data_IF_170565719667
#
_entry.id   IF_170565719667
#
_cell.length_a   1.000
_cell.length_b   1.000
_cell.length_c   1.000
_cell.angle_alpha   90.00
_cell.angle_beta   90.00
_cell.angle_gamma   90.00
#
_symmetry.space_group_name_H-M   'P 1'
#
loop_
_entity.id
_entity.type
_entity.pdbx_description
1 polymer ?
#
# COMPACT_ATOMS: atom_id res chain seq x y z
N UNK A 1 14.96 -14.83 -29.11
CA UNK A 1 13.57 -14.85 -29.35
C UNK A 1 13.31 -14.18 -27.93
N UNK A 2 12.25 -13.32 -28.33
CA UNK A 2 11.71 -12.34 -26.50
C UNK A 2 10.48 -13.00 -26.92
N UNK A 3 9.58 -13.30 -25.52
CA UNK A 3 8.29 -13.61 -25.51
C UNK A 3 7.26 -12.65 -25.26
N UNK A 4 7.52 -11.50 -25.07
CA UNK A 4 6.70 -10.10 -25.19
C UNK A 4 7.80 -9.16 -25.18
N UNK A 5 7.59 -8.05 -26.28
CA UNK A 5 8.51 -6.67 -26.33
C UNK A 5 6.85 -5.64 -26.23
N UNK A 6 7.27 -4.71 -25.25
CA UNK A 6 6.57 -3.48 -24.95
C UNK A 6 7.52 -2.63 -25.78
N UNK A 7 7.11 -1.60 -26.47
CA UNK A 7 7.69 -0.87 -27.45
C UNK A 7 6.91 0.68 -27.22
N UNK A 8 8.14 1.61 -26.92
CA UNK A 8 7.37 3.20 -27.21
C UNK A 8 6.51 3.51 -26.23
N UNK A 9 6.91 2.87 -24.92
CA UNK A 9 6.56 3.33 -23.95
C UNK A 9 7.29 4.55 -23.33
N UNK A 10 6.48 5.39 -22.24
CA UNK A 10 7.21 5.69 -20.43
C UNK A 10 6.95 5.06 -20.13
N UNK A 11 8.35 4.78 -19.76
CA UNK A 11 9.00 3.52 -18.67
C UNK A 11 9.31 4.82 -17.15
N UNK A 12 8.82 4.21 -16.33
CA UNK A 12 9.11 4.53 -15.16
C UNK A 12 9.96 3.30 -14.15
N UNK A 13 11.01 3.02 -13.98
CA UNK A 13 12.37 2.20 -13.58
C UNK A 13 12.08 1.88 -12.14
N UNK A 14 11.16 2.66 -11.62
CA UNK A 14 11.00 2.65 -9.62
C UNK A 14 11.61 3.85 -9.42
N UNK A 15 12.35 4.77 -10.11
CA UNK A 15 12.65 6.35 -9.74
C UNK A 15 12.58 7.23 -10.44
N UNK A 16 12.49 6.82 -12.09
CA UNK A 16 12.67 8.44 -12.99
C UNK A 16 11.99 7.65 -14.31
N UNK A 17 11.50 8.60 -14.86
CA UNK A 17 11.07 8.53 -15.70
C UNK A 17 12.34 8.25 -17.31
N UNK A 18 11.68 7.86 -18.49
CA UNK A 18 12.23 7.85 -19.46
C UNK A 18 11.69 6.70 -20.83
N UNK A 19 11.66 7.45 -22.04
CA UNK A 19 11.38 7.10 -23.08
C UNK A 19 12.27 5.78 -23.53
N UNK A 20 11.54 4.27 -23.98
CA UNK A 20 12.13 3.35 -24.13
C UNK A 20 11.33 2.03 -24.15
N UNK A 21 11.91 0.77 -24.58
CA UNK A 21 10.99 -0.65 -24.69
C UNK A 21 11.33 -1.31 -24.14
N UNK A 22 10.88 -2.18 -23.42
CA UNK A 22 11.42 -3.63 -22.55
C UNK A 22 11.31 -4.65 -22.97
N UNK A 23 11.81 -5.42 -23.07
CA UNK A 23 11.57 -7.30 -23.48
C UNK A 23 11.57 -8.36 -22.36
N UNK A 24 10.59 -9.30 -22.25
CA UNK A 24 10.56 -10.25 -21.44
C UNK A 24 11.10 -11.32 -22.11
N UNK A 25 11.40 -12.28 -21.10
CA UNK A 25 11.77 -13.71 -21.45
C UNK A 25 11.81 -14.42 -20.60
N UNK A 26 11.22 -15.82 -20.39
CA UNK A 26 11.46 -16.93 -19.34
C UNK A 26 10.89 -16.08 -17.94
N UNK A 27 9.59 -15.08 -18.13
CA UNK A 27 9.40 -14.55 -16.88
C UNK A 27 10.34 -13.36 -16.05
N UNK A 28 11.39 -12.98 -16.75
CA UNK A 28 11.99 -12.14 -16.49
C UNK A 28 11.93 -10.85 -17.72
N UNK A 29 12.75 -9.50 -17.09
CA UNK A 29 13.19 -8.23 -17.66
C UNK A 29 14.43 -9.47 -18.54
N UNK A 30 14.13 -9.15 -19.52
CA UNK A 30 15.50 -9.14 -20.32
C UNK A 30 16.11 -8.49 -20.88
N UNK A 31 15.19 -7.32 -21.68
CA UNK A 31 16.42 -6.18 -21.72
C UNK A 31 15.35 -4.91 -21.63
N UNK A 32 15.89 -3.66 -21.90
CA UNK A 32 15.54 -2.31 -21.46
C UNK A 32 16.48 -1.69 -22.51
N UNK A 33 15.51 -0.48 -23.28
CA UNK A 33 16.15 0.11 -24.30
C UNK A 33 15.51 -0.21 -25.73
N UNK A 34 15.81 -0.12 -26.56
CA UNK A 34 15.54 -0.54 -27.98
C UNK A 34 16.11 -1.80 -28.72
N UNK A 35 15.58 -2.57 -27.93
CA UNK A 35 15.26 -4.20 -28.28
C UNK A 35 14.93 -4.62 -29.73
N UNK A 36 15.54 -5.48 -30.56
CA UNK A 36 14.40 -5.64 -32.32
C UNK A 36 13.46 -6.19 -32.02
N UNK A 37 12.56 -5.49 -32.31
CA UNK A 37 11.19 -6.15 -32.93
C UNK A 37 10.73 -7.21 -33.15
N UNK A 38 11.41 -7.76 -34.21
CA UNK A 38 11.71 -8.69 -34.69
C UNK A 38 12.50 -9.84 -34.35
N UNK A 39 12.36 -9.94 -32.97
CA UNK A 39 13.02 -10.99 -32.26
C UNK A 39 12.29 -10.96 -30.83
N UNK A 40 10.84 -10.81 -31.01
CA UNK A 40 9.77 -10.88 -29.83
C UNK A 40 8.76 -11.80 -31.09
N UNK A 41 8.10 -13.08 -29.98
CA UNK A 41 6.83 -13.72 -30.29
C UNK A 41 6.01 -12.72 -30.39
N UNK A 42 5.89 -11.63 -29.24
CA UNK A 42 4.64 -10.37 -29.22
C UNK A 42 4.98 -9.77 -29.17
N UNK A 43 4.36 -8.52 -29.74
CA UNK A 43 4.97 -6.73 -30.09
C UNK A 43 3.50 -5.95 -29.31
N UNK A 44 3.69 -5.53 -28.23
CA UNK A 44 2.75 -4.45 -27.68
C UNK A 44 3.05 -3.27 -27.63
N UNK A 45 2.89 -1.94 -28.30
CA UNK A 45 2.70 -0.81 -28.88
C UNK A 45 1.89 -0.31 -27.64
N UNK A 46 3.09 0.21 -26.87
CA UNK A 46 2.46 1.17 -25.65
C UNK A 46 2.73 3.12 -26.15
N UNK A 47 2.49 3.25 -27.25
CA UNK A 47 2.77 4.55 -27.26
C UNK A 47 1.63 5.45 -26.73
N UNK A 48 2.08 6.36 -26.55
CA UNK A 48 1.20 7.19 -24.94
C UNK A 48 0.78 6.76 -23.53
N UNK A 49 1.55 5.29 -23.33
CA UNK A 49 1.31 4.83 -22.32
C UNK A 49 2.48 4.61 -21.32
N UNK A 50 2.34 4.48 -19.99
CA UNK A 50 3.41 4.73 -18.96
C UNK A 50 3.23 3.04 -18.63
N UNK A 51 4.56 2.50 -18.99
CA UNK A 51 4.66 1.24 -17.94
C UNK A 51 5.96 1.64 -17.19
N UNK A 52 5.41 0.79 -16.11
CA UNK A 52 6.17 0.83 -14.38
C UNK A 52 6.26 -0.86 -14.14
N UNK A 53 7.56 -0.87 -13.09
CA UNK A 53 7.37 -2.16 -12.04
C UNK A 53 5.47 -2.40 -11.95
N UNK A 54 5.37 -3.90 -11.91
CA UNK A 54 3.59 -3.53 -11.34
C UNK A 54 3.62 -3.17 -9.81
N UNK A 55 2.77 -2.34 -9.10
CA UNK A 55 2.44 -1.88 -8.09
C UNK A 55 2.31 -2.90 -7.19
N UNK A 56 3.11 -2.31 -5.62
CA UNK A 56 2.44 -2.44 -4.28
C UNK A 56 2.07 -1.52 -3.38
N UNK A 57 0.57 -2.74 -3.11
CA UNK A 57 -0.01 -1.99 -2.20
C UNK A 57 0.63 -2.34 -0.75
N UNK A 58 0.67 -1.34 -0.16
CA UNK A 58 1.79 -1.04 1.30
C UNK A 58 0.30 -1.33 2.46
N UNK A 59 -0.83 -1.13 1.90
CA UNK A 59 -1.78 -1.47 3.00
C UNK A 59 -3.36 -2.10 2.40
N UNK A 60 -3.63 -2.98 2.51
CA UNK A 60 -4.57 -3.85 1.91
C UNK A 60 -4.87 -4.73 3.26
N UNK A 61 -6.41 -5.43 3.05
CA UNK A 61 -6.49 -6.66 4.20
C UNK A 61 -7.08 -7.75 3.01
N UNK A 62 -6.64 -8.57 3.00
CA UNK A 62 -6.83 -9.76 2.41
C UNK A 62 -6.21 -11.07 3.07
N UNK A 63 -6.34 -11.33 4.52
CA UNK A 63 -6.02 -12.51 5.31
C UNK A 63 -7.14 -13.30 5.29
N UNK A 64 -8.11 -13.41 4.50
CA UNK A 64 -9.60 -14.14 4.53
C UNK A 64 -9.75 -14.56 6.24
N UNK A 65 -9.82 -13.42 6.88
CA UNK A 65 -10.46 -13.50 8.42
C UNK A 65 -11.81 -12.53 8.75
N UNK A 66 -11.72 -12.14 7.56
CA UNK A 66 -13.38 -11.41 8.21
C UNK A 66 -13.45 -10.59 6.80
N UNK A 67 -14.78 -10.23 6.92
CA UNK A 67 -15.63 -10.16 5.44
C UNK A 67 -15.88 -8.44 4.72
N UNK A 68 -14.39 -7.98 5.89
CA UNK A 68 -13.82 -6.71 5.03
C UNK A 68 -12.81 -7.07 3.98
N UNK A 69 -12.43 -8.23 4.23
CA UNK A 69 -11.10 -8.67 3.64
C UNK A 69 -11.82 -9.07 1.79
N UNK A 70 -10.76 -8.50 1.39
CA UNK A 70 -10.79 -8.29 -0.17
C UNK A 70 -10.36 -9.37 -1.30
N UNK A 71 -10.68 -10.23 -2.21
CA UNK A 71 -10.04 -10.36 -3.09
C UNK A 71 -8.64 -10.22 -3.31
N UNK A 72 -7.43 -10.44 -3.41
CA UNK A 72 -6.65 -10.14 -3.64
C UNK A 72 -6.40 -10.31 -5.60
N UNK A 73 -6.83 -11.44 -5.93
CA UNK A 73 -7.31 -11.39 -7.50
C UNK A 73 -8.20 -10.12 -8.06
N UNK A 74 -9.06 -9.42 -7.46
CA UNK A 74 -10.09 -8.51 -7.75
C UNK A 74 -9.61 -7.30 -7.28
N UNK A 75 -9.04 -7.36 -6.05
CA UNK A 75 -8.52 -5.88 -5.71
C UNK A 75 -7.00 -5.52 -5.89
N UNK A 76 -6.58 -5.99 -6.77
CA UNK A 76 -4.97 -6.11 -7.50
C UNK A 76 -4.71 -6.33 -8.74
N UNK A 77 -5.20 -7.49 -8.98
CA UNK A 77 -4.46 -7.87 -10.92
C UNK A 77 -4.71 -7.03 -11.85
N UNK A 78 -6.75 -6.13 -11.66
CA UNK A 78 -7.46 -5.40 -12.55
C UNK A 78 -6.47 -3.80 -12.45
N UNK A 79 -5.68 -3.25 -11.77
CA UNK A 79 -5.49 -2.29 -11.03
C UNK A 79 -3.82 -2.36 -11.20
N UNK A 80 -3.08 -3.05 -11.67
CA UNK A 80 -1.54 -3.13 -11.83
C UNK A 80 -0.68 -3.53 -10.85
N UNK A 81 -1.26 -3.93 -9.78
CA UNK A 81 -1.09 -4.20 -8.62
C UNK A 81 -0.44 -5.64 -8.74
N UNK A 82 0.62 -6.28 -8.87
CA UNK A 82 1.65 -7.41 -8.16
C UNK A 82 2.08 -8.45 -7.29
N UNK A 83 1.70 -6.63 -5.89
CA UNK A 83 2.25 -7.37 -4.08
C UNK A 83 1.63 -6.47 -3.66
N UNK A 84 1.55 -6.90 -2.76
CA UNK A 84 0.50 -6.50 -1.37
C UNK A 84 0.76 -6.46 0.16
N UNK A 85 0.71 -5.98 1.13
CA UNK A 85 0.68 -6.33 2.75
C UNK A 85 -0.43 -6.25 3.22
N UNK A 86 -0.84 -7.08 3.38
CA UNK A 86 -2.06 -7.25 4.47
C UNK A 86 -1.75 -6.47 6.16
N UNK A 87 -2.51 -5.53 6.64
CA UNK A 87 -2.24 -4.11 7.02
C UNK A 87 -2.63 -5.54 8.83
N UNK A 88 -2.83 -6.35 8.93
CA UNK A 88 -2.71 -7.37 9.98
C UNK A 88 -4.71 -7.33 9.98
N UNK A 89 -4.95 -8.04 9.08
CA UNK A 89 -6.22 -8.52 9.30
C UNK A 89 -6.74 -9.81 10.36
N UNK A 90 -5.07 -11.11 10.46
CA UNK A 90 -5.02 -12.19 11.31
C UNK A 90 -4.53 -11.98 12.77
N UNK A 91 -4.47 -12.12 13.83
CA UNK A 91 -3.94 -12.30 14.89
C UNK A 91 -3.65 -13.56 15.25
N UNK A 92 -2.88 -14.37 15.98
CA UNK A 92 -2.20 -15.20 16.41
C UNK A 92 -2.36 -16.69 16.47
N UNK A 93 -4.22 -16.45 16.62
CA UNK A 93 -5.12 -17.52 16.78
C UNK A 93 -6.02 -17.88 15.23
N UNK A 94 -5.89 -16.72 14.16
CA UNK A 94 -6.18 -16.66 13.16
C UNK A 94 -5.63 -17.07 11.81
N UNK A 95 -4.11 -16.37 12.09
CA UNK A 95 -2.99 -16.45 10.73
C UNK A 95 -2.91 -18.03 10.32
N UNK A 96 -3.24 -18.94 10.88
CA UNK A 96 -2.91 -20.43 9.98
C UNK A 96 -4.14 -21.10 9.95
N UNK A 97 -5.11 -20.74 11.03
CA UNK A 97 -6.28 -21.53 11.33
C UNK A 97 -7.42 -20.94 9.77
N UNK A 98 -7.47 -19.93 9.01
CA UNK A 98 -7.98 -18.70 7.78
C UNK A 98 -6.99 -19.49 6.76
N UNK A 99 -6.14 -20.24 6.83
CA UNK A 99 -5.36 -20.53 5.77
C UNK A 99 -4.56 -18.70 4.89
N UNK A 100 -4.23 -18.06 5.76
CA UNK A 100 -3.63 -17.30 5.27
C UNK A 100 -2.54 -16.68 4.61
N UNK A 101 -1.62 -17.94 4.61
CA UNK A 101 -0.10 -18.36 4.40
C UNK A 101 -0.29 -19.39 3.12
N UNK A 102 -2.04 -19.19 2.44
CA UNK A 102 -1.55 -20.13 1.26
C UNK A 102 -1.25 -19.50 -0.01
N UNK A 103 -0.21 -20.11 -0.77
CA UNK A 103 -0.16 -19.38 -2.17
C UNK A 103 -1.68 -18.49 -2.73
N UNK A 104 -1.19 -17.19 -2.88
CA UNK A 104 -1.63 -15.82 -3.66
C UNK A 104 -1.10 -15.75 -4.68
N UNK A 105 -2.25 -15.21 -5.81
CA UNK A 105 -2.13 -14.78 -7.24
C UNK A 105 -1.08 -13.77 -7.50
N UNK A 106 -0.76 -12.85 -6.19
CA UNK A 106 -0.05 -11.69 -5.34
C UNK A 106 1.36 -12.23 -5.34
N UNK A 107 2.41 -11.07 -4.96
CA UNK A 107 3.52 -11.18 -3.81
C UNK A 107 2.90 -10.89 -2.73
N UNK A 108 2.64 -11.47 -1.69
CA UNK A 108 2.20 -11.30 -0.44
C UNK A 108 3.11 -10.82 0.98
N UNK A 109 2.85 -10.54 2.11
CA UNK A 109 3.79 -10.28 2.99
C UNK A 109 2.39 -9.58 4.23
N UNK A 110 2.64 -10.18 5.54
CA UNK A 110 1.38 -9.72 6.68
C UNK A 110 2.09 -9.05 7.73
N UNK A 111 1.58 -8.20 8.27
CA UNK A 111 1.47 -7.88 9.74
C UNK A 111 0.68 -8.86 10.45
N UNK A 112 1.16 -8.98 11.56
CA UNK A 112 0.51 -9.79 12.55
C UNK A 112 0.02 -8.92 13.40
N UNK A 113 -1.53 -8.68 13.70
CA UNK A 113 -2.49 -8.01 14.61
C UNK A 113 -2.10 -8.59 16.12
N UNK A 114 -1.71 -8.03 17.08
CA UNK A 114 -1.66 -7.88 18.81
C UNK A 114 -2.23 -8.50 19.36
N UNK A 115 -3.92 -8.09 18.56
CA UNK A 115 -5.26 -8.32 19.06
C UNK A 115 -5.04 -10.24 18.60
N UNK A 116 -5.49 -11.12 19.26
CA UNK A 116 -5.32 -12.61 19.05
C UNK A 116 -6.22 -13.11 17.91
N UNK A 117 -7.64 -12.51 18.11
CA UNK A 117 -8.77 -12.56 16.93
C UNK A 117 -8.47 -11.94 15.56
N UNK A 118 -7.24 -10.83 15.59
CA UNK A 118 -7.70 -10.23 14.64
C UNK A 118 -9.21 -9.49 14.28
N UNK A 119 -9.42 -9.75 13.11
CA UNK A 119 -10.41 -8.90 12.67
C UNK A 119 -11.57 -9.45 12.36
N UNK A 120 -11.55 -10.65 13.07
CA UNK A 120 -12.64 -11.86 13.12
C UNK A 120 -14.28 -11.75 13.62
N UNK A 121 -13.56 -10.68 14.38
CA UNK A 121 -14.56 -10.34 15.64
C UNK A 121 -15.53 -8.81 15.24
N UNK A 122 -14.65 -7.82 14.18
CA UNK A 122 -14.47 -6.38 14.06
C UNK A 122 -15.77 -6.15 13.95
N UNK A 123 -17.02 -6.78 13.41
CA UNK A 123 -18.46 -6.45 13.39
C UNK A 123 -19.29 -6.04 15.11
N UNK A 124 -18.57 -7.26 15.63
CA UNK A 124 -19.58 -8.00 16.68
C UNK A 124 -19.12 -6.60 18.03
N UNK A 125 -17.36 -6.68 18.19
CA UNK A 125 -16.49 -6.25 18.87
C UNK A 125 -15.66 -5.28 18.33
N UNK A 126 -14.89 -4.23 19.05
CA UNK A 126 -13.96 -3.28 18.53
C UNK A 126 -12.55 -4.48 19.06
N UNK A 127 -11.47 -4.25 18.68
CA UNK A 127 -10.26 -4.62 19.17
C UNK A 127 -9.63 -4.82 20.10
N UNK A 128 -8.94 -5.77 20.98
CA UNK A 128 -8.76 -5.64 22.33
C UNK A 128 -7.49 -5.31 22.26
N UNK A 129 -7.17 -4.01 22.43
CA UNK A 129 -5.48 -3.88 22.53
C UNK A 129 -5.03 -3.82 24.02
N UNK A 130 -5.62 -4.89 24.78
CA UNK A 130 -5.10 -4.39 26.27
C UNK A 130 -4.27 -5.55 26.31
N UNK A 131 -2.88 -4.91 26.60
CA UNK A 131 -1.52 -5.81 26.62
C UNK A 131 -1.41 -7.20 27.53
N UNK A 132 -2.54 -7.07 28.52
CA UNK A 132 -2.82 -8.17 29.56
C UNK A 132 -3.14 -9.33 28.90
N UNK A 133 -3.59 -9.11 27.44
CA UNK A 133 -4.56 -10.37 26.48
C UNK A 133 -3.66 -10.84 25.43
N UNK A 134 -2.45 -10.31 25.09
CA UNK A 134 -1.73 -10.87 24.05
C UNK A 134 -1.12 -12.24 24.26
N UNK A 135 -0.91 -12.86 23.64
CA UNK A 135 -0.50 -14.05 23.93
C UNK A 135 0.89 -13.94 22.85
N UNK A 136 1.55 -13.15 23.55
CA UNK A 136 3.54 -12.72 23.05
C UNK A 136 4.05 -14.36 22.91
N UNK A 137 3.84 -15.29 23.36
CA UNK A 137 4.76 -16.33 23.52
C UNK A 137 4.12 -16.66 21.48
N UNK A 138 3.05 -16.78 21.89
CA UNK A 138 2.24 -17.47 20.48
C UNK A 138 2.62 -17.05 19.08
N UNK A 139 2.74 -15.42 19.35
CA UNK A 139 3.21 -13.95 18.53
C UNK A 139 4.60 -14.14 18.55
N UNK A 140 5.43 -14.67 19.03
CA UNK A 140 7.22 -14.68 18.85
C UNK A 140 7.15 -15.98 18.19
N UNK A 141 6.47 -17.54 18.60
CA UNK A 141 6.79 -18.89 17.73
C UNK A 141 6.41 -18.39 15.96
N UNK A 142 5.41 -17.75 16.04
CA UNK A 142 4.73 -17.22 14.46
C UNK A 142 5.92 -16.85 13.49
N UNK A 143 6.34 -15.84 14.11
CA UNK A 143 7.37 -14.92 13.67
C UNK A 143 9.08 -16.23 13.01
N UNK A 144 8.94 -17.03 14.46
CA UNK A 144 10.20 -17.58 13.92
C UNK A 144 9.47 -18.64 12.86
N UNK A 145 8.76 -18.94 12.54
CA UNK A 145 7.73 -20.15 11.61
C UNK A 145 8.00 -19.28 10.65
N UNK A 146 7.18 -18.23 10.14
CA UNK A 146 6.79 -17.63 8.88
C UNK A 146 7.90 -16.35 8.96
N UNK A 147 9.16 -16.39 8.93
CA UNK A 147 9.69 -15.08 8.94
C UNK A 147 9.88 -14.20 7.48
N UNK A 148 9.73 -14.81 6.35
CA UNK A 148 9.29 -14.54 4.91
C UNK A 148 7.68 -13.80 5.06
N UNK A 149 7.27 -13.94 5.52
CA UNK A 149 5.51 -14.52 5.46
C UNK A 149 5.48 -12.83 6.44
N UNK A 150 6.14 -12.78 7.84
CA UNK A 150 5.69 -11.77 8.48
C UNK A 150 6.21 -10.59 8.50
N UNK A 151 5.89 -9.11 8.36
CA UNK A 151 6.80 -8.50 8.13
C UNK A 151 6.72 -7.06 9.63
N UNK A 152 6.04 -7.20 10.21
CA UNK A 152 5.82 -6.36 11.36
C UNK A 152 4.43 -7.17 12.27
N UNK A 153 4.31 -6.43 13.22
CA UNK A 153 2.83 -6.26 14.25
C UNK A 153 2.08 -5.12 13.90
N UNK A 154 0.76 -5.07 13.96
CA UNK A 154 -0.31 -3.96 14.41
C UNK A 154 -0.99 -4.07 14.94
N UNK A 155 -1.07 -3.18 15.41
CA UNK A 155 -2.68 -2.39 16.41
C UNK A 155 -3.10 -1.62 16.15
N UNK A 156 -4.67 -1.35 16.55
CA UNK A 156 -5.21 -0.11 15.89
C UNK A 156 -5.42 0.49 17.56
N UNK A 157 -5.21 2.33 16.85
CA UNK A 157 -5.77 2.88 17.93
C UNK A 157 -6.70 3.88 18.00
N UNK A 158 -7.87 3.86 17.01
CA UNK A 158 -9.00 4.18 17.47
C UNK A 158 -9.90 5.03 18.71
N UNK A 159 -10.42 5.57 19.05
CA UNK A 159 -10.72 6.03 20.28
C UNK A 159 -12.07 5.04 20.73
N UNK A 160 -12.30 3.68 20.36
CA UNK A 160 -13.71 2.85 20.54
C UNK A 160 -12.01 1.60 20.84
N UNK A 161 -10.67 1.77 20.90
CA UNK A 161 -10.17 0.38 20.79
C UNK A 161 -8.96 0.56 22.08
N UNK A 162 -8.82 2.08 21.95
CA UNK A 162 -7.74 2.51 23.11
C UNK A 162 -8.49 3.89 23.73
N UNK A 163 -8.31 4.30 24.87
CA UNK A 163 -8.26 5.60 25.45
C UNK A 163 -6.62 6.17 26.11
N UNK A 164 -5.49 5.76 25.91
CA UNK A 164 -4.26 5.97 26.44
C UNK A 164 -3.22 5.75 25.44
N UNK A 165 -2.27 5.66 25.61
CA UNK A 165 -1.24 5.89 25.29
C UNK A 165 -0.22 3.93 25.18
N UNK A 166 -0.68 3.72 26.17
CA UNK A 166 -0.08 2.44 27.00
C UNK A 166 -0.19 0.83 25.74
N UNK A 167 -1.18 0.82 24.35
CA UNK A 167 -1.08 -0.45 23.69
C UNK A 167 -0.08 -0.09 23.21
N UNK A 168 0.42 0.95 22.33
CA UNK A 168 1.35 1.15 21.82
C UNK A 168 2.89 1.10 22.37
N UNK A 169 3.31 1.50 23.60
CA UNK A 169 4.30 1.91 24.35
C UNK A 169 4.77 0.23 24.33
N UNK A 170 3.62 -0.69 24.60
CA UNK A 170 3.83 -2.17 25.02
C UNK A 170 3.65 -3.22 23.44
N UNK A 171 2.92 -2.58 22.52
CA UNK A 171 3.26 -3.13 20.87
C UNK A 171 4.85 -2.70 20.84
N UNK A 172 5.20 -1.88 20.83
CA UNK A 172 6.53 -1.43 20.45
C UNK A 172 7.43 -2.30 21.32
N UNK A 173 7.41 -2.19 22.43
CA UNK A 173 8.45 -2.93 23.02
C UNK A 173 8.36 -4.54 22.47
N UNK A 174 7.34 -5.11 22.55
CA UNK A 174 6.82 -6.29 21.86
C UNK A 174 7.53 -6.49 20.19
N UNK A 175 7.61 -5.65 19.34
CA UNK A 175 8.58 -5.62 18.38
C UNK A 175 9.72 -5.50 18.22
N UNK A 176 10.03 -4.76 19.43
CA UNK A 176 11.85 -4.75 19.66
C UNK A 176 12.05 -5.88 19.99
N UNK A 177 11.75 -6.36 20.94
CA UNK A 177 11.62 -8.14 21.00
C UNK A 177 11.70 -8.77 19.96
N UNK A 178 11.47 -8.70 19.11
CA UNK A 178 11.00 -9.92 17.83
C UNK A 178 12.12 -8.95 16.69
N UNK A 179 12.87 -8.27 16.89
CA UNK A 179 12.73 -7.61 16.04
C UNK A 179 12.67 -7.13 14.86
N UNK A 180 11.34 -6.66 14.96
CA UNK A 180 10.05 -6.42 13.67
C UNK A 180 9.63 -4.77 14.14
N UNK A 181 9.29 -4.51 12.95
CA UNK A 181 8.25 -3.06 13.31
C UNK A 181 6.88 -3.26 13.54
N UNK A 182 6.67 -2.01 13.71
CA UNK A 182 5.60 -1.90 14.45
C UNK A 182 4.25 -0.67 13.03
N UNK A 183 3.14 -1.70 12.82
CA UNK A 183 2.30 -0.65 11.92
C UNK A 183 1.00 0.20 12.98
N UNK A 184 1.08 1.00 13.06
CA UNK A 184 -0.20 1.90 14.15
C UNK A 184 -0.88 2.28 13.34
N UNK A 185 -2.18 1.83 13.03
CA UNK A 185 -3.44 2.72 12.81
C UNK A 185 -4.31 3.98 13.38
N UNK A 186 -4.02 4.65 12.97
CA UNK A 186 -4.26 6.09 13.68
C UNK A 186 -5.41 6.73 13.42
N UNK A 187 -6.34 6.70 13.42
CA UNK A 187 -8.02 7.29 13.08
C UNK A 187 -8.94 7.50 14.06
N UNK A 188 -8.75 8.77 14.25
CA UNK A 188 -10.13 9.20 15.02
C UNK A 188 -9.10 8.72 16.36
N UNK A 189 -8.04 8.84 16.96
CA UNK A 189 -7.65 8.49 17.97
C UNK A 189 -8.18 9.86 19.23
N UNK A 190 -8.20 8.59 20.69
CA UNK A 190 -8.74 9.54 21.62
C UNK A 190 -7.62 10.08 22.30
N UNK A 191 -6.41 10.18 22.28
CA UNK A 191 -5.25 11.35 22.46
C UNK A 191 -4.58 11.67 21.10
N UNK A 192 -3.82 12.95 21.47
CA UNK A 192 -2.81 13.75 20.48
C UNK A 192 -2.14 12.65 19.48
N UNK A 193 -2.14 12.54 17.70
CA UNK A 193 -1.67 11.71 17.08
C UNK A 193 -0.02 11.90 17.38
N UNK A 194 0.42 12.98 17.63
CA UNK A 194 1.51 13.70 18.50
C UNK A 194 2.15 12.40 19.30
N UNK A 195 1.28 12.17 20.66
CA UNK A 195 1.82 11.50 21.69
C UNK A 195 1.78 9.53 21.19
N UNK A 196 1.35 9.24 20.10
CA UNK A 196 1.65 8.36 19.42
C UNK A 196 2.74 8.16 18.67
N UNK A 197 2.74 9.20 17.73
CA UNK A 197 3.75 9.52 16.92
C UNK A 197 5.62 9.31 17.87
N UNK A 198 5.52 9.93 19.20
CA UNK A 198 6.54 9.98 19.82
C UNK A 198 7.06 8.81 20.46
N UNK A 199 6.20 7.77 20.61
CA UNK A 199 6.73 6.43 20.81
C UNK A 199 7.17 5.59 19.69
N UNK A 200 7.17 5.99 18.60
CA UNK A 200 7.07 5.37 17.08
C UNK A 200 9.42 5.49 17.20
N UNK A 201 9.80 4.42 16.58
CA UNK A 201 11.37 4.28 16.32
C UNK A 201 11.64 4.24 14.13
N UNK A 202 12.76 3.84 14.16
CA UNK A 202 13.27 3.57 12.88
C UNK A 202 12.72 2.49 12.59
N UNK A 203 11.61 2.53 10.93
CA UNK A 203 11.19 1.70 10.21
C UNK A 203 9.58 1.51 10.52
N UNK A 204 9.23 1.53 11.98
CA UNK A 204 7.36 1.56 12.51
C UNK A 204 6.86 2.37 11.23
N UNK A 205 5.41 1.96 11.07
CA UNK A 205 4.74 2.77 10.61
C UNK A 205 3.34 3.46 11.03
N UNK A 206 3.03 4.51 10.87
CA UNK A 206 2.55 5.55 11.21
C UNK A 206 1.51 5.73 9.98
N UNK A 207 0.54 4.81 10.05
CA UNK A 207 -0.94 4.76 8.88
C UNK A 207 -2.02 5.56 9.50
N UNK A 208 -2.87 5.61 8.19
CA UNK A 208 -4.32 6.74 7.88
C UNK A 208 -3.58 8.07 8.44
N UNK A 209 -2.26 8.46 7.97
CA UNK A 209 -1.64 9.54 8.21
C UNK A 209 -2.54 10.98 7.85
N UNK A 210 -3.10 11.23 6.91
CA UNK A 210 -4.31 12.39 6.59
C UNK A 210 -5.87 11.93 6.55
N UNK A 211 -6.13 11.32 7.68
CA UNK A 211 -7.33 11.23 8.21
C UNK A 211 -7.97 12.58 9.19
N UNK A 212 -8.89 12.95 8.26
CA UNK A 212 -9.26 13.93 8.78
C UNK A 212 -10.57 13.90 10.06
N UNK A 213 -10.54 13.09 10.83
CA UNK A 213 -11.57 12.72 12.42
C UNK A 213 -10.53 12.70 13.77
N UNK A 214 -11.19 13.56 14.62
CA UNK A 214 -10.46 13.85 15.59
C UNK A 214 -9.04 14.45 15.74
N UNK A 215 -8.63 13.58 16.61
CA UNK A 215 -6.87 13.80 17.03
C UNK A 215 -6.13 13.52 15.48
N UNK A 216 -5.89 14.13 14.64
CA UNK A 216 -4.96 13.81 13.36
C UNK A 216 -3.64 14.78 13.80
N UNK A 217 -2.97 14.63 12.51
CA UNK A 217 -1.53 15.18 12.56
C UNK A 217 -1.28 16.54 12.55
N UNK A 218 -2.33 17.36 12.73
CA UNK A 218 -2.80 19.05 12.15
C UNK A 218 -2.88 19.09 13.78
N UNK A 219 -2.12 20.63 14.43
CA UNK A 219 -2.76 21.19 15.36
C UNK A 219 -3.77 21.77 14.88
N UNK A 220 -4.28 22.81 15.63
CA UNK A 220 -5.52 23.53 15.76
C UNK A 220 -5.53 25.02 14.62
N UNK A 221 -3.72 24.97 14.49
CA UNK A 221 -3.45 26.33 13.38
C UNK A 221 -3.47 25.78 12.22
N UNK A 222 -3.64 24.41 12.17
CA UNK A 222 -3.16 23.88 10.87
C UNK A 222 -1.56 23.34 10.10
N UNK A 223 -0.74 23.85 11.03
CA UNK A 223 0.38 23.09 10.76
C UNK A 223 0.22 21.77 11.35
N UNK A 224 1.31 20.73 11.07
CA UNK A 224 1.74 19.50 11.28
C UNK A 224 2.65 19.54 12.64
N UNK A 225 1.94 18.58 13.23
CA UNK A 225 2.33 18.83 14.69
C UNK A 225 3.68 18.13 14.77
N UNK A 226 4.53 19.52 15.56
CA UNK A 226 6.24 19.07 15.54
C UNK A 226 6.68 17.48 15.47
N UNK A 227 5.96 16.79 17.02
CA UNK A 227 6.39 15.82 17.31
C UNK A 227 6.25 14.41 15.98
N UNK A 228 5.05 14.70 15.05
CA UNK A 228 5.21 13.92 14.15
C UNK A 228 5.87 13.96 13.31
N UNK A 229 6.58 15.66 12.89
CA UNK A 229 7.99 15.88 12.32
C UNK A 229 9.29 15.09 13.28
N UNK A 230 9.45 14.87 14.18
CA UNK A 230 10.56 14.81 14.76
C UNK A 230 10.39 12.91 14.93
N UNK A 231 9.22 12.38 14.66
CA UNK A 231 9.10 11.03 14.38
C UNK A 231 9.48 10.75 12.91
N UNK A 232 9.19 11.11 12.06
CA UNK A 232 9.57 11.29 10.50
C UNK A 232 11.29 11.57 11.01
N UNK A 233 12.25 12.68 11.25
CA UNK A 233 13.63 12.58 11.59
C UNK A 233 13.65 11.55 12.26
N UNK A 234 13.53 10.65 13.04
CA UNK A 234 13.77 9.22 13.93
C UNK A 234 13.81 8.23 12.78
N UNK A 235 13.04 8.41 12.04
CA UNK A 235 12.86 7.25 10.71
C UNK A 235 11.67 6.36 10.85
N UNK A 236 10.60 6.91 11.54
CA UNK A 236 9.39 6.70 11.76
C UNK A 236 8.44 6.83 9.91
N UNK A 237 7.88 5.92 9.29
CA UNK A 237 7.45 5.40 7.95
C UNK A 237 5.53 6.25 8.28
N UNK A 238 5.78 7.14 6.98
CA UNK A 238 3.92 7.51 6.93
C UNK A 238 3.32 6.66 5.73
N UNK A 239 2.20 6.18 5.72
CA UNK A 239 1.43 6.07 4.73
C UNK A 239 0.07 5.82 5.06
N UNK A 240 -0.84 6.36 3.92
CA UNK A 240 -1.93 6.66 3.40
C UNK A 240 -2.88 6.06 3.86
N UNK A 241 -3.07 4.90 3.71
CA UNK A 241 -4.21 3.90 4.16
C UNK A 241 -5.78 4.50 3.59
N UNK A 242 -5.72 4.79 2.59
CA UNK A 242 -7.10 5.86 2.01
C UNK A 242 -8.35 5.17 2.75
N UNK A 243 -8.65 3.76 2.38
CA UNK A 243 -10.01 2.97 3.08
C UNK A 243 -11.13 3.73 2.53
N UNK A 244 -11.27 5.03 1.97
CA UNK A 244 -12.20 5.82 1.31
C UNK A 244 -12.62 6.49 2.47
N UNK A 245 -12.10 6.11 3.68
CA UNK A 245 -13.11 6.50 5.17
C UNK A 245 -11.77 7.50 6.08
N UNK A 246 -10.19 7.06 5.52
CA UNK A 246 -9.33 8.18 6.25
C UNK A 246 -8.18 8.72 5.24
N UNK A 247 -8.59 9.50 4.06
CA UNK A 247 -8.29 10.51 3.21
C UNK A 247 -8.51 11.66 2.80
N UNK A 248 -8.82 12.88 4.21
CA UNK A 248 -9.19 14.31 3.87
C UNK A 248 -8.07 15.32 2.87
N UNK A 249 -8.89 15.57 2.18
CA UNK A 249 -8.23 16.45 1.24
C UNK A 249 -7.33 17.78 1.51
N UNK A 250 -8.33 18.45 2.62
CA UNK A 250 -7.76 19.58 3.18
C UNK A 250 -6.41 19.24 4.22
N UNK A 251 -6.60 17.99 4.97
CA UNK A 251 -5.19 17.59 5.89
C UNK A 251 -4.32 16.94 4.60
N UNK A 252 -4.42 16.52 3.64
CA UNK A 252 -3.21 16.16 2.81
C UNK A 252 -2.75 17.55 2.12
N UNK A 253 -3.43 18.50 1.90
CA UNK A 253 -2.96 19.84 0.97
C UNK A 253 -2.23 20.66 2.34
N UNK A 254 -2.45 20.39 3.37
CA UNK A 254 -2.06 21.34 4.76
C UNK A 254 -0.48 20.68 4.93
N UNK A 255 -0.57 19.62 4.96
CA UNK A 255 0.67 18.66 5.50
C UNK A 255 1.64 19.09 3.56
N UNK A 256 1.00 18.47 2.52
CA UNK A 256 1.61 18.58 1.29
C UNK A 256 2.29 20.43 1.74
N UNK A 257 1.72 21.32 1.98
CA UNK A 257 2.13 22.19 1.57
C UNK A 257 3.59 22.67 2.55
N UNK A 258 3.65 21.99 3.29
CA UNK A 258 4.62 21.96 4.54
C UNK A 258 6.22 20.95 3.88
N UNK A 259 5.79 20.05 3.11
CA UNK A 259 6.81 18.93 2.37
C UNK A 259 6.37 17.96 3.21
N UNK A 260 5.18 17.64 3.80
CA UNK A 260 4.90 16.58 4.47
C UNK A 260 4.47 15.54 3.79
N UNK A 261 5.12 14.54 2.77
CA UNK A 261 4.13 13.91 1.88
C UNK A 261 4.70 12.15 2.66
N UNK A 262 3.94 11.47 1.79
CA UNK A 262 3.86 9.68 2.13
C UNK A 262 4.66 9.17 1.88
N UNK A 263 5.48 7.76 2.67
CA UNK A 263 6.38 7.17 2.50
C UNK A 263 5.96 6.06 1.05
N UNK A 264 4.80 5.68 1.65
CA UNK A 264 3.78 4.96 1.38
C UNK A 264 2.70 5.14 1.03
N UNK A 265 2.07 4.55 -0.46
CA UNK A 265 0.78 4.56 -0.80
C UNK A 265 -0.47 3.35 -0.42
N UNK A 266 -0.58 3.12 0.51
CA UNK A 266 -1.78 2.20 0.95
C UNK A 266 -3.44 2.17 0.38
N UNK A 267 -3.98 1.37 -0.37
CA UNK A 267 -5.18 1.36 -1.09
C UNK A 267 -6.29 1.34 0.61
N UNK A 268 -5.58 0.85 1.10
CA UNK A 268 -7.07 0.13 2.63
C UNK A 268 -8.06 -0.54 1.67
N UNK A 269 -8.31 -0.98 1.04
CA UNK A 269 -9.65 -1.51 -0.05
C UNK A 269 -9.88 -2.94 0.67
N UNK A 270 -11.18 -2.82 0.79
CA UNK A 270 -11.83 -3.88 1.79
C UNK A 270 -12.93 -4.31 0.81
N UNK A 271 -13.64 -5.42 0.72
CA UNK A 271 -15.04 -6.23 -0.01
C UNK A 271 -15.95 -5.31 -0.38
N UNK A 272 -16.29 -4.12 0.36
CA UNK A 272 -17.54 -3.25 0.14
C UNK A 272 -16.60 -2.13 -1.07
N UNK A 273 -15.73 -1.59 -0.93
CA UNK A 273 -14.76 -0.89 -1.72
C UNK A 273 -14.79 -0.96 -3.24
N UNK A 274 -14.39 -2.31 -3.33
CA UNK A 274 -14.41 -2.91 -4.68
C UNK A 274 -15.64 -2.87 -5.68
N UNK A 275 -17.15 -3.28 -4.61
CA UNK A 275 -18.37 -3.16 -5.24
C UNK A 275 -19.55 -2.12 -5.37
N UNK A 276 -18.45 -1.01 -4.41
CA UNK A 276 -19.18 0.52 -4.58
C UNK A 276 -19.00 1.26 -5.65
N UNK A 277 -20.02 2.49 -6.10
CA UNK A 277 -20.04 3.10 -7.01
C UNK A 277 -18.98 3.92 -6.41
N UNK A 278 -18.21 4.30 -7.91
CA UNK A 278 -16.12 4.88 -7.23
C UNK A 278 -15.67 4.28 -6.45
N UNK A 279 -15.75 2.58 -6.88
CA UNK A 279 -14.92 1.40 -6.36
C UNK A 279 -12.93 2.06 -6.52
N UNK A 280 -12.68 1.86 -5.21
CA UNK A 280 -11.40 2.26 -4.99
C UNK A 280 -9.97 1.30 -5.58
N UNK A 281 -9.29 1.84 -5.57
CA UNK A 281 -7.72 0.93 -5.97
C UNK A 281 -6.43 1.63 -5.81
N UNK A 282 -5.21 1.12 -5.63
CA UNK A 282 -4.11 1.88 -5.42
C UNK A 282 -3.64 2.87 -6.48
N UNK A 283 -3.89 2.38 -8.28
CA UNK A 283 -4.19 3.55 -9.12
C UNK A 283 -4.97 4.90 -8.66
N UNK A 284 -6.42 4.99 -7.77
CA UNK A 284 -6.93 5.60 -7.38
C UNK A 284 -6.21 7.13 -6.45
N UNK A 285 -5.72 6.09 -5.41
CA UNK A 285 -5.22 6.81 -4.32
C UNK A 285 -3.65 7.40 -5.10
N UNK A 286 -3.01 6.74 -5.60
CA UNK A 286 -1.82 7.73 -6.26
C UNK A 286 -2.09 9.17 -7.18
N UNK A 287 -3.44 8.66 -8.14
CA UNK A 287 -3.98 9.80 -8.86
C UNK A 287 -4.53 10.93 -8.11
N UNK A 288 -5.64 10.55 -6.59
CA UNK A 288 -5.50 11.82 -5.70
C UNK A 288 -4.29 12.45 -5.29
N UNK A 289 -3.15 11.88 -5.05
CA UNK A 289 -2.29 12.32 -4.26
C UNK A 289 -1.53 12.95 -5.75
N UNK A 290 -1.55 12.77 -6.78
CA UNK A 290 -1.01 13.52 -7.78
C UNK A 290 -1.62 14.39 -8.13
N UNK A 291 -3.35 14.53 -8.42
CA UNK A 291 -4.01 15.94 -8.25
C UNK A 291 -3.94 16.90 -7.33
N UNK A 292 -3.41 16.51 -6.07
CA UNK A 292 -3.40 17.18 -5.20
C UNK A 292 -2.33 18.06 -4.39
N UNK A 293 -0.92 17.51 -6.06
CA UNK A 293 -0.10 18.47 -6.07
C UNK A 293 1.73 17.43 -5.43
N UNK A 294 1.38 16.33 -5.58
CA UNK A 294 2.69 15.26 -5.07
C UNK A 294 2.95 14.96 -6.47
N UNK A 295 4.43 14.89 -6.60
CA UNK A 295 5.07 14.71 -8.23
C UNK A 295 5.08 12.87 -8.17
N UNK A 296 4.63 13.03 -9.58
CA UNK A 296 3.69 12.20 -10.36
C UNK A 296 5.33 10.43 -9.90
N UNK A 297 6.27 10.54 -9.91
CA UNK A 297 7.60 10.21 -10.03
C UNK A 297 7.34 9.86 -8.54
N UNK A 298 7.16 10.59 -7.68
CA UNK A 298 6.92 10.58 -5.53
C UNK A 298 6.18 9.91 -5.79
N UNK A 299 5.03 9.89 -5.83
CA UNK A 299 3.58 8.52 -5.47
C UNK A 299 4.06 7.76 -6.12
N UNK A 300 4.61 7.40 -7.57
CA UNK A 300 4.95 6.09 -8.24
C UNK A 300 5.57 5.24 -7.36
N UNK A 301 6.76 6.18 -6.84
CA UNK A 301 7.83 5.23 -5.64
C UNK A 301 7.03 5.26 -4.61
N UNK A 302 6.41 5.85 -3.93
CA UNK A 302 5.41 5.27 -2.44
C UNK A 302 4.35 4.30 -3.16
N UNK A 303 4.24 3.64 -4.31
CA UNK A 303 3.27 2.26 -4.64
C UNK A 303 4.36 1.57 -5.62
N UNK A 304 5.84 1.30 -5.61
CA UNK A 304 6.79 0.72 -6.10
C UNK A 304 8.30 0.54 -5.71
N UNK A 305 8.89 1.04 -5.65
CA UNK A 305 10.10 0.76 -5.30
C UNK A 305 10.18 0.97 -3.52
N UNK A 306 9.53 2.11 -3.07
CA UNK A 306 9.81 2.46 -1.66
C UNK A 306 9.21 1.32 -0.64
N UNK A 307 7.63 1.19 -1.26
CA UNK A 307 7.49 -0.62 -0.26
C UNK A 307 7.97 -1.67 -0.89
N UNK A 308 8.41 -1.83 -1.89
CA UNK A 308 9.27 -3.66 -2.11
C UNK A 308 10.87 -3.26 -1.18
N UNK A 309 11.34 -2.09 -1.07
CA UNK A 309 12.79 -1.38 -0.13
C UNK A 309 12.21 -2.00 1.61
N UNK A 310 10.95 -1.41 1.91
CA UNK A 310 10.88 -1.51 3.10
C UNK A 310 10.49 -2.87 3.55
N UNK A 311 9.52 -3.52 2.96
CA UNK A 311 9.01 -5.34 3.23
C UNK A 311 9.21 -6.82 2.58
N UNK A 312 10.93 -5.78 1.38
CA UNK A 312 11.61 -7.14 1.41
C UNK A 312 10.50 -7.68 -0.14
N UNK A 313 10.38 -6.80 -0.83
CA UNK A 313 9.98 -7.28 -1.89
C UNK A 313 11.02 -7.10 -3.18
N UNK A 314 10.98 -8.27 -3.75
CA UNK A 314 12.32 -8.64 -5.04
C UNK A 314 11.64 -7.64 -6.21
N UNK A 315 10.40 -6.80 -6.65
CA UNK A 315 9.88 -6.62 -7.69
C UNK A 315 9.70 -4.97 -7.27
N UNK A 316 9.35 -3.82 -7.52
CA UNK A 316 9.42 -2.47 -7.16
C UNK A 316 10.25 -1.80 -8.53
N UNK A 317 11.14 -2.22 -9.03
CA UNK A 317 12.15 -1.63 -9.92
C UNK A 317 12.42 -2.51 -11.30
N UNK A 318 12.46 -1.44 -12.56
CA UNK A 318 12.74 -2.54 -13.74
C UNK A 318 14.32 -2.48 -14.08
N UNK A 319 14.31 -3.73 -13.89
CA UNK A 319 15.75 -4.16 -13.88
C UNK A 319 15.81 -5.50 -14.89
N UNK A 320 16.98 -5.49 -15.40
CA UNK A 320 17.38 -6.48 -16.52
C UNK A 320 17.30 -7.92 -15.15
N UNK A 321 16.97 -9.19 -15.40
CA UNK A 321 17.34 -10.41 -14.80
C UNK A 321 15.83 -10.35 -13.60
N UNK A 322 15.33 -8.94 -13.23
CA UNK A 322 14.15 -9.19 -12.31
C UNK A 322 12.61 -9.95 -12.56
N UNK A 323 11.96 -10.31 -11.84
CA UNK A 323 10.44 -10.94 -12.29
C UNK A 323 10.06 -9.65 -12.98
N UNK A 324 9.24 -10.33 -14.37
CA UNK A 324 8.56 -9.22 -15.09
C UNK A 324 7.38 -9.24 -14.41
N UNK A 325 6.88 -8.52 -13.12
CA UNK A 325 5.69 -8.22 -12.65
C UNK A 325 5.89 -6.36 -13.14
N UNK A 326 4.96 -6.58 -13.89
CA UNK A 326 4.65 -4.98 -14.96
C UNK A 326 3.33 -4.60 -14.99
N UNK A 327 3.38 -3.31 -14.77
CA UNK A 327 1.40 -2.90 -15.17
C UNK A 327 1.69 -1.71 -16.17
N UNK A 328 0.82 -1.74 -16.91
CA UNK A 328 0.67 -0.70 -17.98
C UNK A 328 -0.74 0.74 -17.59
N UNK A 329 -0.17 1.64 -18.12
CA UNK A 329 -1.38 3.00 -17.65
C UNK A 329 -1.52 3.73 -18.60
N UNK A 330 -2.41 3.98 -19.02
CA UNK A 330 -2.63 5.16 -19.60
C UNK A 330 -2.88 6.70 -18.82
N UNK A 331 -2.70 7.77 -18.63
CA UNK A 331 -2.64 8.89 -17.95
C UNK A 331 -3.95 9.78 -18.58
N UNK A 332 -4.95 10.01 -18.01
CA UNK A 332 -6.11 10.57 -18.07
C UNK A 332 -6.26 11.94 -17.49
N UNK A 333 -6.89 12.46 -18.14
CA UNK A 333 -7.36 14.26 -17.36
C UNK A 333 -8.57 14.42 -17.42
N UNK A 334 -9.21 15.16 -16.52
CA UNK A 334 -10.52 15.71 -16.91
C UNK A 334 -11.21 14.86 -16.74
N UNK A 335 -11.62 13.31 -16.13
CA UNK A 335 -12.24 12.33 -16.61
C UNK A 335 -12.50 12.08 -14.98
N UNK A 336 -14.09 12.99 -14.67
CA UNK A 336 -14.43 12.72 -13.39
C UNK A 336 -14.06 13.50 -12.24
N UNK A 337 -14.35 12.94 -11.03
CA UNK A 337 -13.95 13.66 -9.67
C UNK A 337 -13.70 12.50 -8.47
N UNK A 338 -12.83 13.04 -8.10
CA UNK A 338 -12.73 12.47 -6.86
C UNK A 338 -13.43 12.69 -5.46
N UNK A 339 -13.69 12.02 -4.26
CA UNK A 339 -14.58 12.56 -3.36
C UNK A 339 -13.51 12.32 -2.37
N UNK A 340 -13.38 12.63 -0.80
CA UNK A 340 -12.68 12.65 0.45
C UNK A 340 -13.51 11.98 1.21
N UNK A 341 -12.74 11.68 2.43
CA UNK A 341 -13.56 10.85 3.37
C UNK A 341 -14.66 12.19 4.00
N UNK A 342 -14.45 13.41 3.81
CA UNK A 342 -15.14 14.47 4.25
C UNK A 342 -16.29 14.82 3.54
N UNK A 343 -16.20 14.27 2.02
CA UNK A 343 -17.44 14.49 1.20
C UNK A 343 -16.48 15.50 0.18
N UNK A 344 -16.35 16.41 0.69
CA UNK A 344 -15.35 16.95 -0.74
C UNK A 344 -14.38 16.75 -2.01
N UNK A 345 -15.07 17.41 -3.11
CA UNK A 345 -14.86 16.55 -4.73
C UNK A 345 -13.95 17.65 -5.01
N UNK A 346 -13.37 17.23 -5.97
CA UNK A 346 -12.09 17.77 -6.65
C UNK A 346 -12.34 16.78 -8.02
N UNK A 347 -12.20 17.91 -9.54
CA UNK A 347 -11.79 17.22 -10.83
C UNK A 347 -10.04 16.15 -10.63
N UNK A 348 -10.62 14.95 -11.35
CA UNK A 348 -9.84 14.45 -11.35
C UNK A 348 -8.89 14.74 -12.85
N UNK A 349 -7.63 15.51 -12.71
CA UNK A 349 -6.56 16.14 -12.86
C UNK A 349 -5.75 14.77 -13.76
N UNK A 350 -5.57 14.22 -13.11
CA UNK A 350 -4.34 12.51 -13.06
C UNK A 350 -5.06 11.74 -12.52
N UNK A 351 -5.41 11.10 -13.60
CA UNK A 351 -5.57 9.38 -13.53
C UNK A 351 -5.02 8.44 -14.28
N UNK A 352 -4.65 8.02 -13.39
CA UNK A 352 -3.96 6.55 -13.35
C UNK A 352 -4.96 5.69 -14.07
N UNK A 353 -5.06 4.80 -15.37
CA UNK A 353 -6.16 4.03 -15.61
C UNK A 353 -5.40 3.51 -16.06
N UNK A 354 -5.69 1.74 -15.75
CA UNK A 354 -4.58 0.47 -15.47
C UNK A 354 -5.28 -0.20 -17.23
N UNK A 355 -3.99 -0.60 -17.75
CA UNK A 355 -4.20 -0.98 -19.33
C UNK A 355 -4.11 -2.56 -19.23
N UNK A 356 -2.67 -2.97 -18.86
CA UNK A 356 -2.60 -4.44 -19.11
C UNK A 356 -1.81 -4.76 -17.12
N UNK A 357 -1.43 -6.06 -16.41
CA UNK A 357 -0.54 -6.21 -15.56
C UNK A 357 -0.23 -7.36 -16.03
N UNK A 358 0.99 -7.61 -15.95
CA UNK A 358 2.02 -8.97 -16.09
C UNK A 358 2.30 -9.67 -14.92
N UNK A 359 2.58 -10.53 -14.81
CA UNK A 359 3.78 -11.32 -13.55
C UNK A 359 4.06 -12.28 -13.86
N UNK A 360 4.97 -12.46 -13.74
CA UNK A 360 6.35 -13.17 -13.93
C UNK A 360 6.35 -13.41 -15.36
N UNK A 361 6.02 -12.50 -16.17
CA UNK A 361 6.00 -12.57 -17.60
C UNK A 361 4.55 -13.21 -18.13
N UNK A 362 3.43 -13.15 -17.63
CA UNK A 362 2.47 -13.94 -17.40
C UNK A 362 1.41 -12.44 -17.84
N UNK A 363 0.66 -12.30 -18.26
CA UNK A 363 -0.05 -11.31 -18.66
C UNK A 363 -1.69 -12.25 -17.87
N UNK A 364 -1.63 -11.43 -17.11
CA UNK A 364 -2.76 -12.00 -15.94
C UNK A 364 -4.09 -11.13 -15.83
N UNK A 365 -3.82 -9.63 -16.44
CA UNK A 365 -5.08 -8.69 -16.76
C UNK A 365 -4.63 -7.79 -17.64
N UNK A 366 -5.95 -7.76 -18.55
CA UNK A 366 -6.20 -6.56 -19.87
C UNK A 366 -7.33 -6.14 -19.98
N UNK A 367 -7.37 -4.66 -20.07
CA UNK A 367 -8.65 -3.53 -20.23
C UNK A 367 -9.45 -4.12 -21.49
N UNK A 368 -10.55 -4.15 -21.94
CA UNK A 368 -11.42 -4.23 -22.74
C UNK A 368 -11.43 -3.13 -24.20
N UNK A 369 -10.85 -2.21 -23.04
CA UNK A 369 -10.81 -0.59 -24.42
C UNK A 369 -8.72 -0.98 -24.74
N UNK A 370 -8.83 -2.00 -24.85
CA UNK A 370 -7.12 -1.32 -24.74
C UNK A 370 -6.64 -2.89 -25.68
N UNK A 371 -6.93 -2.68 -26.80
CA UNK A 371 -6.60 -4.39 -27.76
C UNK A 371 -5.22 -4.50 -28.74
N UNK A 372 -4.32 -3.42 -28.03
CA UNK A 372 -2.80 -3.43 -28.65
C UNK A 372 -1.97 -4.60 -28.32
#
# INVERSE_FOLDING_TARGET
MFDTLFKNARLFDGERFFSGSLAVKAGKIAAIGDPAPENAAQVIDCAGLTLTPGLIDAHLHFAGVSEIDADPALACLPYGVTAAVDAGGAGENTLEACGVLRRRPIGAKYFLNVCSAGFSSLRAYPENVDPARWQEDRIALLFERYPEALCGLKIRMGRECAADTRPVAEAVRLARSLSTRLMVHVSDPAMPAGEIADLLGEGDIFTHTYQGRGNGILLADGTVDPRVREARERGVLFDVGDAHVHFAFSVFRRAAGEGFFPDTAGSDVTDRGLCAPGAFSLPVVLSKLVTLGMDEAAALRAATSRPAEIFGFSGGRLRVGADADLAVFAVLSGVGSFTDSAGERIPANYLLSPRLTMRRGALVWRSVEWMG
#
